data_IF_839966523173
#
_entry.id   IF_839966523173
#
_cell.length_a   1.000
_cell.length_b   1.000
_cell.length_c   1.000
_cell.angle_alpha   90.00
_cell.angle_beta   90.00
_cell.angle_gamma   90.00
#
_symmetry.space_group_name_H-M   'P 1'
#
loop_
_entity.id
_entity.type
_entity.pdbx_description
1 polymer ?
#
# COMPACT_ATOMS: atom_id res chain seq x y z
N UNK A 1 5.81 1.77 16.31
CA UNK A 1 5.59 2.06 14.89
C UNK A 1 4.82 3.64 14.87
N UNK A 2 5.65 4.41 14.09
CA UNK A 2 5.31 5.73 13.97
C UNK A 2 4.03 6.00 13.17
N UNK A 3 3.54 7.33 12.94
CA UNK A 3 3.05 7.59 11.61
C UNK A 3 4.38 8.65 11.19
N UNK A 4 3.95 8.96 9.63
CA UNK A 4 4.85 9.83 9.25
C UNK A 4 4.17 11.56 9.49
N UNK A 5 5.44 12.52 10.22
CA UNK A 5 5.14 13.08 10.08
C UNK A 5 3.52 14.26 9.37
N UNK A 6 3.15 15.36 9.78
CA UNK A 6 2.01 15.85 8.45
C UNK A 6 3.02 16.62 7.91
N UNK A 7 2.15 16.97 6.51
CA UNK A 7 3.26 17.49 5.48
C UNK A 7 2.45 18.15 4.42
N UNK A 8 3.31 19.14 3.22
CA UNK A 8 2.55 19.72 2.41
C UNK A 8 3.46 19.45 1.27
N UNK A 9 2.86 18.87 0.23
CA UNK A 9 3.67 18.22 -0.69
C UNK A 9 2.90 18.88 -2.57
N UNK A 10 3.55 18.63 -3.42
CA UNK A 10 3.83 19.58 -4.63
C UNK A 10 2.87 18.66 -5.95
N UNK A 11 2.39 17.26 -5.42
CA UNK A 11 1.85 16.45 -5.93
C UNK A 11 1.59 14.90 -5.38
N UNK A 12 0.39 14.35 -5.44
CA UNK A 12 0.33 12.94 -4.77
C UNK A 12 1.15 12.03 -4.75
N UNK A 13 1.83 11.77 -6.21
CA UNK A 13 3.35 10.82 -6.54
C UNK A 13 3.96 11.11 -5.10
N UNK A 14 4.34 11.99 -4.80
CA UNK A 14 5.98 12.87 -4.32
C UNK A 14 4.88 12.18 -2.25
N UNK A 15 3.70 12.79 -1.76
CA UNK A 15 3.50 12.33 -1.08
C UNK A 15 3.69 10.89 -0.83
N UNK A 16 2.81 9.96 -1.85
CA UNK A 16 2.70 8.32 -1.56
C UNK A 16 4.05 8.16 -1.18
N UNK A 17 5.39 8.62 -2.05
CA UNK A 17 6.51 8.51 -1.97
C UNK A 17 7.08 8.53 -0.63
N UNK A 18 6.98 9.98 -0.16
CA UNK A 18 7.30 9.79 1.12
C UNK A 18 6.32 8.75 2.20
N UNK A 19 5.11 8.73 2.21
CA UNK A 19 4.43 7.69 3.08
C UNK A 19 4.98 6.39 2.97
N UNK A 20 5.30 5.93 1.55
CA UNK A 20 5.76 4.54 1.73
C UNK A 20 7.13 4.71 2.25
N UNK A 21 7.99 5.38 2.11
CA UNK A 21 9.94 5.28 2.41
C UNK A 21 9.53 5.15 4.02
N UNK A 22 8.76 6.49 4.82
CA UNK A 22 8.71 6.57 6.39
C UNK A 22 7.83 5.35 6.62
N UNK A 23 6.90 4.65 6.15
CA UNK A 23 6.19 2.91 6.55
C UNK A 23 7.34 2.45 6.48
N UNK A 24 8.25 2.26 5.53
CA UNK A 24 8.95 0.76 5.35
C UNK A 24 10.80 0.99 6.07
N UNK A 25 10.67 2.34 6.30
CA UNK A 25 11.94 2.38 7.48
C UNK A 25 11.26 1.85 9.36
N UNK A 26 9.95 2.50 9.16
CA UNK A 26 9.05 1.88 10.43
C UNK A 26 8.69 0.61 10.61
N UNK A 27 8.99 -0.51 9.45
CA UNK A 27 8.91 -1.89 9.40
C UNK A 27 7.34 -1.75 9.28
N UNK A 28 6.38 -0.93 8.55
CA UNK A 28 5.37 -1.52 7.75
C UNK A 28 4.98 -0.90 6.56
N UNK A 29 4.31 -1.17 5.89
CA UNK A 29 3.60 -0.64 4.25
C UNK A 29 2.21 -0.36 4.88
N UNK A 30 2.21 0.73 3.33
CA UNK A 30 0.72 1.15 3.38
C UNK A 30 0.18 0.70 1.94
N UNK A 31 -1.21 1.10 1.91
CA UNK A 31 -1.94 0.65 0.31
C UNK A 31 -3.15 1.36 0.51
N UNK A 32 -3.72 1.78 -0.54
CA UNK A 32 -4.85 2.87 -0.61
C UNK A 32 -5.82 1.98 -0.57
N UNK A 33 -6.38 2.99 0.17
CA UNK A 33 -7.59 2.12 0.47
C UNK A 33 -8.78 2.51 -0.26
N UNK A 34 -9.53 4.43 -0.52
CA UNK A 34 -10.20 4.47 -1.43
C UNK A 34 -9.59 5.45 -1.67
N UNK A 35 -9.83 5.91 -3.19
CA UNK A 35 -9.67 7.34 -3.66
C UNK A 35 -11.10 8.05 -4.04
N UNK A 36 -11.17 9.43 -4.20
CA UNK A 36 -12.58 10.15 -4.48
C UNK A 36 -11.44 11.68 -5.54
N UNK A 37 -12.18 11.14 -6.48
CA UNK A 37 -12.02 12.35 -8.01
C UNK A 37 -13.12 13.05 -7.61
N UNK A 38 -12.41 14.82 -8.11
CA UNK A 38 -13.27 15.52 -8.33
C UNK A 38 -14.11 15.74 -9.98
N UNK A 39 -15.03 16.21 -10.36
CA UNK A 39 -15.84 16.74 -11.06
C UNK A 39 -15.09 16.09 -12.65
N UNK A 40 -13.78 16.70 -12.88
CA UNK A 40 -12.55 16.43 -14.00
C UNK A 40 -11.87 15.39 -13.93
N UNK A 41 -12.45 14.42 -12.82
CA UNK A 41 -11.98 13.20 -12.99
C UNK A 41 -10.55 13.18 -12.07
N UNK A 42 -10.12 14.47 -11.89
CA UNK A 42 -8.59 14.26 -10.96
C UNK A 42 -8.27 14.12 -9.78
N UNK A 43 -7.88 13.12 -9.27
CA UNK A 43 -7.98 12.72 -7.71
C UNK A 43 -7.68 13.88 -6.75
N UNK A 44 -8.49 14.32 -5.87
CA UNK A 44 -9.10 14.64 -4.84
C UNK A 44 -8.26 14.93 -3.34
N UNK A 45 -9.18 13.52 -2.92
CA UNK A 45 -8.05 12.63 -1.82
C UNK A 45 -8.07 11.80 -1.90
N UNK A 46 -7.02 10.69 -0.97
CA UNK A 46 -7.44 9.53 -0.78
C UNK A 46 -7.32 9.15 0.77
N UNK A 47 -8.09 7.98 1.29
CA UNK A 47 -7.71 7.30 2.52
C UNK A 47 -6.81 6.25 2.14
N UNK A 48 -5.45 6.37 2.83
CA UNK A 48 -4.12 5.36 3.11
C UNK A 48 -4.87 4.21 4.11
N UNK A 49 -4.20 3.00 4.25
CA UNK A 49 -4.36 2.08 5.26
C UNK A 49 -3.01 1.00 5.65
N UNK A 50 -2.61 0.70 6.54
CA UNK A 50 -1.67 -0.39 6.95
C UNK A 50 -1.90 -1.33 5.78
N UNK A 51 -1.04 -2.32 5.29
CA UNK A 51 -0.92 -3.16 4.52
C UNK A 51 -2.08 -4.45 5.49
N UNK A 52 -1.68 -4.44 6.41
CA UNK A 52 -2.35 -5.42 7.74
C UNK A 52 -4.02 -5.01 8.26
N UNK A 53 -4.06 -3.84 6.76
CA UNK A 53 -5.73 -3.21 7.61
C UNK A 53 -6.70 -4.28 6.94
N UNK A 54 -7.88 -4.30 7.51
CA UNK A 54 -8.39 -4.52 7.16
C UNK A 54 -9.49 -5.72 7.12
N UNK A 55 -10.29 -6.66 6.32
CA UNK A 55 -10.87 -7.68 6.87
C UNK A 55 -10.42 -8.96 5.71
N UNK A 56 -10.81 -9.90 6.04
CA UNK A 56 -10.76 -10.94 4.88
C UNK A 56 -12.28 -11.14 4.83
N UNK A 57 -12.31 -12.10 3.12
CA UNK A 57 -13.82 -11.55 2.82
C UNK A 57 -13.95 -13.09 2.01
N UNK A 58 -14.90 -14.10 2.68
CA UNK A 58 -14.35 -15.33 2.27
C UNK A 58 -15.47 -15.07 1.12
N UNK A 59 -15.19 -14.94 0.13
CA UNK A 59 -16.08 -14.72 -1.81
C UNK A 59 -16.99 -15.90 -1.37
N UNK A 60 -16.40 -17.08 -1.40
CA UNK A 60 -16.74 -18.52 -2.09
C UNK A 60 -18.12 -19.46 -1.15
N UNK A 61 -17.64 -18.58 0.28
CA UNK A 61 -18.41 -18.95 1.75
C UNK A 61 -17.85 -20.76 2.04
N UNK A 62 -16.32 -21.06 1.76
CA UNK A 62 -16.06 -22.05 1.84
C UNK A 62 -15.68 -22.52 3.82
N UNK A 63 -16.25 -23.95 3.87
CA UNK A 63 -15.70 -23.90 5.39
C UNK A 63 -14.30 -24.38 5.59
N UNK A 64 -13.70 -24.67 6.32
CA UNK A 64 -12.40 -25.26 6.86
C UNK A 64 -12.02 -26.51 5.99
N UNK A 65 -13.69 -27.40 5.96
CA UNK A 65 -13.45 -28.80 5.43
C UNK A 65 -13.45 -28.53 3.73
N UNK A 66 -14.10 -27.91 3.42
CA UNK A 66 -14.16 -27.67 2.02
C UNK A 66 -12.96 -26.75 1.01
N UNK A 67 -12.18 -26.25 1.95
CA UNK A 67 -10.86 -25.61 1.94
C UNK A 67 -9.77 -26.64 1.33
N UNK A 68 -9.42 -26.47 0.04
CA UNK A 68 -8.25 -27.11 -0.62
C UNK A 68 -7.05 -26.74 0.20
N UNK A 69 -6.71 -25.56 0.07
CA UNK A 69 -5.73 -24.85 0.65
C UNK A 69 -5.77 -24.37 2.22
N UNK A 70 -5.27 -24.46 2.71
CA UNK A 70 -4.76 -24.26 4.56
C UNK A 70 -4.10 -22.72 4.28
N UNK A 71 -4.36 -21.54 4.63
CA UNK A 71 -3.85 -19.99 4.42
C UNK A 71 -4.13 -19.48 5.37
N UNK A 72 -3.66 -18.54 6.11
CA UNK A 72 -3.88 -17.83 7.19
C UNK A 72 -4.25 -16.36 6.31
N UNK A 73 -4.98 -15.42 6.63
CA UNK A 73 -4.89 -14.11 5.98
C UNK A 73 -4.14 -13.18 7.12
N UNK A 74 -3.26 -12.15 6.43
CA UNK A 74 -2.32 -11.32 6.83
C UNK A 74 -3.13 -9.98 7.50
N UNK A 75 -4.20 -9.80 7.34
CA UNK A 75 -5.13 -8.73 7.61
C UNK A 75 -5.45 -9.00 9.14
N UNK A 76 -4.68 -8.07 10.05
CA UNK A 76 -4.92 -8.08 11.14
C UNK A 76 -6.48 -6.82 11.44
N UNK A 77 -7.22 -6.57 10.81
CA UNK A 77 -7.94 -5.45 11.08
C UNK A 77 -7.13 -4.08 11.96
N UNK A 78 -5.78 -4.18 11.09
CA UNK A 78 -4.97 -3.07 11.50
C UNK A 78 -5.80 -1.47 11.85
N UNK A 79 -5.53 -0.38 12.57
CA UNK A 79 -6.95 0.95 12.82
C UNK A 79 -5.88 2.11 12.02
N UNK A 80 -4.22 1.73 11.73
CA UNK A 80 -3.63 2.47 11.03
C UNK A 80 -4.46 2.99 10.17
N UNK A 81 -4.57 4.50 10.13
CA UNK A 81 -5.43 5.36 8.63
C UNK A 81 -4.46 6.65 8.51
N UNK A 82 -4.42 7.21 7.43
CA UNK A 82 -3.62 8.61 6.96
C UNK A 82 -4.74 9.27 5.47
N UNK A 83 -4.92 10.42 5.40
CA UNK A 83 -5.80 10.99 5.04
C UNK A 83 -4.63 11.99 3.89
N UNK A 84 -4.84 11.34 2.57
CA UNK A 84 -4.39 12.93 2.19
C UNK A 84 -5.55 13.80 0.93
N UNK A 85 -5.29 15.02 0.97
CA UNK A 85 -6.12 15.85 0.41
C UNK A 85 -5.40 16.90 -0.51
N UNK A 86 -6.08 17.16 -1.66
CA UNK A 86 -6.14 18.53 -2.38
C UNK A 86 -6.33 19.74 -1.96
N UNK A 87 -6.11 20.84 -1.67
CA UNK A 87 -6.44 22.06 -1.93
C UNK A 87 -5.78 23.00 -2.31
N UNK A 88 -5.71 24.01 -3.49
CA UNK A 88 -5.08 25.03 -4.17
C UNK A 88 -4.41 24.56 -4.46
N UNK A 89 -4.62 23.15 -5.45
CA UNK A 89 -2.96 22.71 -6.11
C UNK A 89 -2.28 21.68 -4.98
N UNK A 90 -2.22 22.19 -3.37
CA UNK A 90 -1.00 21.77 -2.89
C UNK A 90 -2.10 20.83 -2.09
N UNK A 91 -0.69 19.25 -2.05
CA UNK A 91 -1.74 18.04 -1.17
C UNK A 91 -0.71 18.05 0.18
N UNK A 92 -1.72 17.66 0.99
CA UNK A 92 -1.62 17.67 2.34
C UNK A 92 -1.76 16.10 2.96
N UNK A 93 -0.75 16.41 4.03
CA UNK A 93 -1.13 14.72 4.78
C UNK A 93 -1.75 15.19 6.60
N UNK A 94 -2.72 14.12 6.42
CA UNK A 94 -3.22 14.52 7.78
C UNK A 94 -3.35 12.51 8.01
N UNK A 95 -2.69 12.31 9.44
CA UNK A 95 -2.92 11.14 10.27
C UNK A 95 -4.73 11.34 10.73
N UNK A 96 -5.28 10.02 10.67
CA UNK A 96 -6.07 9.72 10.95
C UNK A 96 -6.32 9.04 12.63
N UNK A 97 -5.85 8.09 12.22
CA UNK A 97 -5.48 7.18 13.13
C UNK A 97 -3.82 7.00 13.19
N UNK A 98 -3.13 6.94 14.15
CA UNK A 98 -1.53 6.52 13.91
C UNK A 98 -1.54 5.41 15.06
N UNK A 99 -2.43 4.47 15.46
CA UNK A 99 -2.40 3.08 16.29
C UNK A 99 -2.50 2.36 15.54
N UNK A 100 -1.55 0.98 15.54
CA UNK A 100 -0.77 -0.75 15.41
C UNK A 100 -1.36 -1.40 16.31
N UNK A 101 -2.10 -2.44 16.13
CA UNK A 101 -2.75 -3.58 16.72
C UNK A 101 -1.57 -4.93 16.42
N UNK A 102 -0.38 -4.31 15.47
CA UNK A 102 0.79 -5.38 15.32
C UNK A 102 1.98 -4.84 15.61
N UNK A 103 3.26 -5.60 15.89
CA UNK A 103 4.49 -5.12 15.85
C UNK A 103 5.06 -4.78 14.28
N UNK A 104 5.74 -4.28 14.56
CA UNK A 104 6.72 -3.42 13.53
C UNK A 104 7.22 -5.13 12.82
N UNK A 105 7.33 -5.27 11.20
CA UNK A 105 7.73 -6.51 10.77
C UNK A 105 9.55 -6.29 10.89
N UNK A 106 10.28 -7.29 10.74
CA UNK A 106 11.53 -7.63 11.26
C UNK A 106 11.90 -7.45 9.51
N UNK A 107 11.41 -8.26 8.81
CA UNK A 107 11.67 -8.59 6.65
C UNK A 107 10.60 -7.84 6.25
N UNK A 108 10.73 -6.82 5.20
CA UNK A 108 10.16 -6.00 4.51
C UNK A 108 9.60 -6.71 3.35
N UNK A 109 10.23 -7.48 3.12
CA UNK A 109 9.83 -8.75 1.84
C UNK A 109 9.15 -9.36 2.33
N UNK A 110 8.34 -9.58 3.32
CA UNK A 110 6.89 -10.16 3.69
C UNK A 110 6.02 -9.35 3.02
N UNK A 111 5.99 -8.32 3.22
CA UNK A 111 5.13 -7.23 2.51
C UNK A 111 4.97 -7.27 0.88
N UNK A 112 3.48 -7.32 0.22
CA UNK A 112 3.43 -7.75 -1.49
C UNK A 112 3.45 -6.36 -2.11
N UNK A 113 3.37 -5.21 -1.05
CA UNK A 113 3.17 -4.04 -1.71
C UNK A 113 4.49 -3.54 -1.62
N UNK A 114 5.52 -4.12 -0.88
CA UNK A 114 6.80 -3.57 -0.65
C UNK A 114 7.52 -4.20 -2.41
N UNK A 115 7.30 -5.40 -2.49
CA UNK A 115 7.77 -5.97 -3.82
C UNK A 115 7.21 -5.70 -4.95
N UNK A 116 6.93 -4.98 -4.91
CA UNK A 116 5.77 -4.15 -6.45
C UNK A 116 7.08 -3.69 -7.12
N UNK A 117 7.62 -4.23 -8.15
CA UNK A 117 8.77 -3.90 -9.18
C UNK A 117 7.67 -1.88 -9.68
N UNK A 118 8.68 -0.95 -9.93
CA UNK A 118 8.56 -0.08 -10.71
C UNK A 118 8.58 -0.06 -12.02
N UNK A 119 8.38 1.49 -12.66
CA UNK A 119 8.17 1.08 -14.17
C UNK A 119 9.59 1.06 -14.54
N UNK A 120 10.43 1.13 -14.01
CA UNK A 120 12.28 1.09 -14.89
C UNK A 120 12.61 -0.57 -14.89
N UNK A 121 12.07 -1.44 -13.00
CA UNK A 121 12.68 -2.50 -12.90
C UNK A 121 11.80 -3.38 -13.76
N UNK A 122 10.95 -2.89 -13.97
CA UNK A 122 9.41 -3.76 -14.71
C UNK A 122 10.02 -3.67 -16.39
N UNK A 123 10.77 -2.62 -17.00
CA UNK A 123 11.45 -2.66 -18.24
C UNK A 123 12.52 -2.81 -18.10
N UNK A 124 13.47 -3.54 -16.70
CA UNK A 124 14.87 -4.04 -16.77
C UNK A 124 14.42 -5.45 -16.83
N UNK A 125 13.40 -5.96 -16.25
CA UNK A 125 13.00 -7.46 -16.26
C UNK A 125 12.49 -7.50 -17.79
N UNK A 126 11.68 -6.90 -18.18
CA UNK A 126 11.51 -6.95 -19.89
C UNK A 126 12.59 -6.86 -20.68
N UNK A 127 13.85 -6.23 -20.79
CA UNK A 127 14.88 -6.68 -21.22
C UNK A 127 15.59 -7.73 -21.24
N UNK A 128 15.79 -8.32 -20.02
CA UNK A 128 16.23 -9.96 -19.72
C UNK A 128 15.63 -10.87 -20.27
N UNK A 129 14.26 -10.49 -20.23
CA UNK A 129 13.64 -11.89 -20.61
C UNK A 129 13.43 -11.85 -22.24
N UNK A 130 13.59 -10.64 -22.55
CA UNK A 130 14.06 -10.88 -24.14
C UNK A 130 15.22 -11.04 -24.75
N UNK A 131 16.31 -11.05 -24.12
CA UNK A 131 17.42 -11.31 -24.08
C UNK A 131 17.28 -13.13 -24.17
N UNK A 132 16.81 -13.14 -23.19
CA UNK A 132 16.87 -15.08 -22.51
C UNK A 132 15.62 -15.99 -23.18
N UNK A 133 15.04 -15.56 -24.38
CA UNK A 133 14.14 -16.06 -25.50
C UNK A 133 15.48 -17.39 -26.30
N UNK A 134 16.12 -17.80 -25.67
CA UNK A 134 16.77 -18.85 -27.10
C UNK A 134 15.32 -19.16 -27.80
N UNK A 135 15.85 -19.60 -29.06
CA UNK A 135 15.42 -19.76 -29.94
C UNK A 135 14.81 -21.34 -29.96
N UNK A 136 13.64 -21.81 -29.94
CA UNK A 136 13.50 -23.46 -29.55
C UNK A 136 13.72 -23.76 -30.65
#
# INVERSE_FOLDING_TARGET
MLAPPPGQFTNCKELLAYVRTFARAQGYAVTIKRSRSDEDGRIKNMLLQCDRGGSYRNQLNLTTSSRCRQTASRLSRCPFELYESRRNNIWFLEVRDPNHNHEASVNMSGHPIVRRLNAEQLEQVRHINAASSRSR
#
